data_IF_502299354233
#
_entry.id   IF_502299354233
#
_cell.length_a   1.000
_cell.length_b   1.000
_cell.length_c   1.000
_cell.angle_alpha   90.00
_cell.angle_beta   90.00
_cell.angle_gamma   90.00
#
_symmetry.space_group_name_H-M   'P 1'
#
loop_
_entity.id
_entity.type
_entity.pdbx_description
1 polymer ?
#
# COMPACT_ATOMS: atom_id res chain seq x y z
N UNK A 1 -7.84 -6.50 33.03
CA UNK A 1 -8.97 -6.71 31.76
C UNK A 1 -9.39 -8.21 31.57
N UNK A 2 -10.41 -8.16 31.24
CA UNK A 2 -11.22 -9.72 31.01
C UNK A 2 -10.65 -10.13 29.93
N UNK A 3 -11.20 -11.56 29.83
CA UNK A 3 -10.20 -12.52 28.73
C UNK A 3 -10.59 -11.62 26.87
N UNK A 4 -12.42 -10.80 27.00
CA UNK A 4 -12.54 -10.67 26.04
C UNK A 4 -12.03 -9.55 25.49
N UNK A 5 -11.87 -8.13 26.52
CA UNK A 5 -10.87 -7.22 26.24
C UNK A 5 -9.49 -7.73 25.47
N UNK A 6 -8.63 -8.92 26.69
CA UNK A 6 -7.38 -8.97 26.10
C UNK A 6 -7.37 -9.20 24.24
N UNK A 7 -8.44 -10.43 24.19
CA UNK A 7 -8.47 -10.57 23.00
C UNK A 7 -9.11 -9.81 21.74
N UNK A 8 -9.75 -8.51 22.25
CA UNK A 8 -10.22 -7.28 21.44
C UNK A 8 -9.11 -6.75 20.81
N UNK A 9 -8.44 -6.31 21.92
CA UNK A 9 -6.85 -6.03 21.67
C UNK A 9 -6.15 -6.24 20.46
N UNK A 10 -6.13 -7.90 20.39
CA UNK A 10 -5.40 -8.66 19.65
C UNK A 10 -5.91 -8.31 18.36
N UNK A 11 -6.82 -7.52 17.66
CA UNK A 11 -7.19 -7.75 16.64
C UNK A 11 -7.58 -6.07 15.86
N UNK A 12 -7.45 -5.69 14.56
CA UNK A 12 -8.13 -4.41 14.11
C UNK A 12 -9.67 -4.45 14.56
N UNK A 13 -9.99 -2.92 14.60
CA UNK A 13 -11.16 -2.93 13.92
C UNK A 13 -12.08 -3.03 13.20
N UNK A 14 -10.84 -2.28 11.94
CA UNK A 14 -11.60 -2.10 10.34
C UNK A 14 -10.32 -1.92 9.91
N UNK A 15 -10.10 -1.47 8.78
CA UNK A 15 -8.82 -1.43 7.88
C UNK A 15 -7.67 -1.18 8.61
N UNK A 16 -7.66 0.21 9.26
CA UNK A 16 -6.49 0.46 9.19
C UNK A 16 -6.98 0.97 10.95
N UNK A 17 -7.64 0.63 11.75
CA UNK A 17 -7.44 1.15 13.55
C UNK A 17 -7.52 -0.39 14.08
N UNK A 18 -7.15 0.09 15.04
CA UNK A 18 -6.52 -0.88 16.18
C UNK A 18 -8.20 -1.31 17.13
N UNK A 19 -8.39 -1.87 17.53
CA UNK A 19 -9.15 -2.11 18.90
C UNK A 19 -8.74 -1.38 19.83
N UNK A 20 -9.62 -0.44 21.01
CA UNK A 20 -9.20 0.23 22.22
C UNK A 20 -10.07 -0.12 23.28
N UNK A 21 -9.57 0.19 24.55
CA UNK A 21 -10.74 -0.44 25.95
C UNK A 21 -10.94 1.05 26.10
N UNK A 22 -11.81 1.73 26.24
CA UNK A 22 -12.04 3.11 26.75
C UNK A 22 -11.81 3.53 28.61
N UNK A 23 -12.71 2.39 28.91
CA UNK A 23 -12.65 2.58 29.93
C UNK A 23 -11.04 1.95 30.81
N UNK A 24 -10.29 2.01 30.49
CA UNK A 24 -8.73 2.07 30.57
C UNK A 24 -8.30 3.33 29.85
N UNK A 25 -8.78 4.22 29.44
CA UNK A 25 -7.78 5.18 29.13
C UNK A 25 -7.35 5.06 27.59
N UNK A 26 -7.47 3.66 27.44
CA UNK A 26 -6.60 3.12 26.41
C UNK A 26 -7.28 3.70 24.69
N UNK A 27 -6.28 4.25 23.81
CA UNK A 27 -6.67 4.90 22.44
C UNK A 27 -6.35 3.81 20.92
N UNK A 28 -7.20 4.07 20.32
CA UNK A 28 -7.05 3.50 19.24
C UNK A 28 -5.64 3.94 18.15
N UNK A 29 -4.82 2.80 17.58
CA UNK A 29 -4.16 3.31 16.83
C UNK A 29 -4.13 3.30 15.58
N UNK A 30 -4.27 3.96 14.70
CA UNK A 30 -4.45 3.86 13.24
C UNK A 30 -3.51 4.12 12.46
N UNK A 31 -3.44 2.84 10.94
CA UNK A 31 -2.66 2.14 10.56
C UNK A 31 -2.71 3.07 9.19
N UNK A 32 -1.47 3.08 8.73
CA UNK A 32 -1.44 4.04 7.20
C UNK A 32 -0.10 3.32 6.13
N UNK A 33 -0.41 2.80 5.07
CA UNK A 33 0.16 1.87 4.61
C UNK A 33 0.98 3.21 3.56
N UNK A 34 2.22 2.41 3.13
CA UNK A 34 3.67 3.23 2.98
C UNK A 34 4.39 2.42 1.86
N UNK A 35 5.16 2.14 0.95
CA UNK A 35 5.93 3.02 1.56
C UNK A 35 6.71 4.35 0.99
N UNK A 36 6.34 5.02 -0.14
CA UNK A 36 6.87 6.03 -0.62
C UNK A 36 6.00 6.72 -0.30
N UNK A 37 5.63 7.05 0.34
CA UNK A 37 4.71 7.94 1.11
C UNK A 37 3.56 7.46 1.79
N UNK A 38 2.76 8.87 2.49
CA UNK A 38 1.36 7.81 3.18
C UNK A 38 0.10 8.16 2.62
N UNK A 39 -0.28 7.39 2.54
CA UNK A 39 -1.97 7.00 1.77
C UNK A 39 -3.15 7.42 2.63
N UNK A 40 -2.72 7.52 4.21
CA UNK A 40 -4.30 8.11 4.52
C UNK A 40 -4.22 6.57 5.48
N UNK A 41 -4.86 6.80 6.65
CA UNK A 41 -4.37 7.69 8.24
C UNK A 41 -3.73 6.82 9.42
N UNK A 42 -2.85 7.51 9.66
CA UNK A 42 -1.66 7.22 10.55
C UNK A 42 -1.28 6.32 11.43
N UNK A 43 -0.52 5.10 11.57
CA UNK A 43 0.86 4.61 11.55
C UNK A 43 1.61 4.75 10.55
N UNK A 44 2.78 4.93 10.37
CA UNK A 44 3.73 4.70 9.38
C UNK A 44 4.65 3.57 9.15
N UNK A 45 3.47 2.86 8.04
CA UNK A 45 3.95 1.71 7.26
C UNK A 45 5.16 2.21 6.70
N UNK A 46 6.51 1.50 7.52
CA UNK A 46 7.63 1.54 7.04
C UNK A 46 8.08 0.49 5.20
N UNK A 47 9.58 0.33 4.73
CA UNK A 47 9.58 0.08 3.30
C UNK A 47 9.44 -1.35 3.65
N UNK A 48 8.96 -2.05 2.34
CA UNK A 48 9.43 -3.32 2.59
C UNK A 48 11.16 -3.77 2.16
N UNK A 49 11.58 -4.61 3.05
CA UNK A 49 13.43 -5.05 2.93
C UNK A 49 13.56 -6.48 2.96
N UNK A 50 12.16 -6.65 2.09
CA UNK A 50 12.17 -8.38 1.65
C UNK A 50 13.53 -7.96 0.21
N UNK A 51 14.17 -8.75 0.11
CA UNK A 51 14.84 -8.64 -0.71
C UNK A 51 14.44 -9.21 -2.40
N UNK A 52 14.82 -8.39 -3.77
CA UNK A 52 14.70 -8.73 -5.14
C UNK A 52 15.92 -9.80 -5.25
N UNK A 53 15.54 -11.14 -5.05
CA UNK A 53 15.80 -12.46 -5.52
C UNK A 53 16.13 -12.46 -6.78
N UNK A 54 14.86 -11.74 -7.45
CA UNK A 54 14.92 -12.15 -8.91
C UNK A 54 14.26 -10.89 -9.73
N UNK A 55 14.47 -10.44 -10.69
CA UNK A 55 14.13 -9.10 -11.12
C UNK A 55 12.43 -9.27 -11.65
N UNK A 56 12.24 -10.30 -11.81
CA UNK A 56 10.39 -10.14 -11.81
C UNK A 56 9.62 -10.09 -10.59
N UNK A 57 9.84 -10.04 -9.86
CA UNK A 57 8.93 -9.61 -8.50
C UNK A 57 7.97 -8.44 -8.95
N UNK A 58 7.59 -8.37 -8.58
CA UNK A 58 6.17 -7.98 -8.63
C UNK A 58 6.08 -6.69 -7.38
N UNK A 59 6.74 -6.68 -6.73
CA UNK A 59 6.83 -5.58 -5.70
C UNK A 59 8.86 -4.91 -5.37
N UNK A 60 9.27 -5.86 -6.20
CA UNK A 60 10.69 -5.31 -6.79
C UNK A 60 11.08 -3.64 -6.38
N UNK A 61 10.08 -2.86 -6.45
CA UNK A 61 10.38 -1.52 -7.00
C UNK A 61 9.85 -0.68 -5.55
N UNK A 62 9.21 -1.94 -4.25
CA UNK A 62 8.84 -1.18 -3.42
C UNK A 62 9.88 -1.51 -2.77
N UNK A 63 10.79 -2.16 -2.68
CA UNK A 63 12.47 -2.79 -2.03
C UNK A 63 13.54 -2.21 -2.25
N UNK A 64 14.66 -2.07 -1.55
CA UNK A 64 15.68 -0.86 -1.50
C UNK A 64 17.12 -1.57 -2.41
N UNK A 65 17.37 -3.11 -2.22
CA UNK A 65 18.42 -3.63 -3.15
C UNK A 65 18.51 -5.00 -2.67
N UNK A 66 19.19 -6.12 -3.58
CA UNK A 66 19.53 -6.91 -3.74
C UNK A 66 20.49 -7.41 -2.30
N UNK A 67 21.17 -6.50 -2.10
CA UNK A 67 22.71 -6.49 -1.30
C UNK A 67 21.49 -6.12 0.25
N UNK A 68 21.89 -7.26 1.55
CA UNK A 68 20.84 -7.19 2.53
C UNK A 68 21.42 -6.09 3.76
N UNK A 69 22.92 -5.61 3.43
CA UNK A 69 23.78 -4.92 3.95
C UNK A 69 23.25 -3.22 3.93
N UNK A 70 23.05 -2.69 2.67
CA UNK A 70 22.62 -1.83 2.00
C UNK A 70 21.04 -1.21 2.31
N UNK A 71 20.57 -2.88 2.26
CA UNK A 71 18.97 -2.66 2.80
C UNK A 71 18.27 -2.27 4.05
N UNK A 72 19.78 -3.00 4.77
CA UNK A 72 19.18 -2.72 6.06
C UNK A 72 19.78 -1.61 6.94
N UNK A 73 20.96 -0.79 6.15
CA UNK A 73 20.94 0.27 7.01
C UNK A 73 20.45 0.91 6.38
N UNK A 74 20.04 1.39 5.07
CA UNK A 74 18.85 2.55 4.17
C UNK A 74 17.64 2.47 5.60
N UNK A 75 17.14 1.27 5.55
CA UNK A 75 15.64 1.36 6.15
C UNK A 75 16.02 1.88 8.03
N UNK A 76 17.03 1.27 8.55
CA UNK A 76 17.51 2.08 9.92
C UNK A 76 17.47 3.26 10.33
N UNK A 77 18.36 3.95 9.00
CA UNK A 77 18.47 5.57 9.02
C UNK A 77 16.80 6.23 8.47
N UNK A 78 16.15 5.76 7.88
CA UNK A 78 14.61 5.98 8.04
C UNK A 78 13.87 5.71 9.10
N UNK A 79 13.49 4.93 9.25
CA UNK A 79 12.83 4.02 11.12
C UNK A 79 13.36 5.17 11.84
N UNK A 80 14.87 5.64 12.08
CA UNK A 80 14.99 6.61 12.86
C UNK A 80 14.61 8.03 12.95
N UNK A 81 14.70 8.34 11.97
CA UNK A 81 13.94 9.54 11.71
C UNK A 81 11.96 9.80 11.64
N UNK A 82 11.83 7.88 11.11
CA UNK A 82 9.99 8.31 11.54
C UNK A 82 10.17 8.64 13.36
N UNK A 83 10.29 7.48 13.72
CA UNK A 83 10.49 8.02 15.02
C UNK A 83 10.90 8.76 15.63
N UNK A 84 12.13 9.35 15.23
CA UNK A 84 12.56 11.04 15.90
C UNK A 84 10.92 11.50 15.03
N UNK A 85 10.38 11.89 14.73
CA UNK A 85 9.23 12.59 14.83
C UNK A 85 8.11 12.04 15.42
N UNK A 86 8.18 10.61 16.12
CA UNK A 86 6.93 10.38 17.23
C UNK A 86 6.27 9.51 16.30
N UNK A 87 6.57 8.90 15.00
CA UNK A 87 6.13 8.01 14.56
C UNK A 87 6.54 6.55 14.39
N UNK A 88 5.48 5.52 14.69
CA UNK A 88 6.39 4.42 14.95
C UNK A 88 6.50 3.66 13.66
N UNK A 89 7.78 3.12 13.58
CA UNK A 89 7.70 2.11 12.21
C UNK A 89 7.04 1.02 12.10
N UNK A 90 6.69 0.23 10.74
CA UNK A 90 6.58 -1.26 10.68
C UNK A 90 7.34 -2.06 9.39
N UNK A 91 8.43 -2.30 9.75
CA UNK A 91 9.42 -2.83 8.97
C UNK A 91 8.48 -4.47 8.35
N UNK A 92 8.53 -4.60 7.24
CA UNK A 92 8.13 -5.83 6.35
C UNK A 92 8.48 -6.12 5.20
N UNK A 93 8.36 -7.33 4.61
CA UNK A 93 7.27 -8.69 5.24
C UNK A 93 8.43 -9.87 5.51
N UNK A 94 8.41 -10.20 7.26
CA UNK A 94 9.12 -11.02 7.90
C UNK A 94 8.98 -12.67 7.46
N UNK A 95 9.14 -13.34 6.33
CA UNK A 95 10.40 -13.35 5.71
C UNK A 95 10.21 -13.79 4.69
N UNK A 96 11.04 -13.77 4.12
CA UNK A 96 11.13 -13.76 2.39
C UNK A 96 10.00 -14.20 1.11
N UNK A 97 9.51 -12.86 1.28
CA UNK A 97 7.96 -12.64 0.51
C UNK A 97 8.46 -11.96 -0.35
N UNK A 98 9.64 -12.60 -1.47
CA UNK A 98 10.43 -11.75 -2.48
C UNK A 98 9.13 -12.40 -3.83
N UNK A 99 8.37 -12.15 -3.65
CA UNK A 99 7.26 -12.71 -5.25
C UNK A 99 6.13 -12.55 -4.95
N UNK A 100 4.83 -12.32 -5.60
CA UNK A 100 3.99 -11.91 -5.70
C UNK A 100 2.77 -13.34 -6.29
N UNK A 101 3.78 -14.31 -6.57
CA UNK A 101 2.96 -15.42 -7.09
C UNK A 101 2.49 -16.77 -6.10
N UNK A 102 1.25 -16.72 -6.21
CA UNK A 102 0.72 -17.76 -5.22
C UNK A 102 1.45 -16.96 -3.79
N UNK A 103 1.46 -15.73 -3.19
CA UNK A 103 1.98 -15.46 -2.10
C UNK A 103 1.57 -16.08 -0.93
N UNK A 104 -0.15 -16.28 -1.04
CA UNK A 104 -0.78 -16.65 0.02
C UNK A 104 -0.96 -18.08 0.80
N UNK A 105 -0.03 -19.08 -0.47
CA UNK A 105 -0.27 -20.01 -0.30
C UNK A 105 1.39 -20.95 -1.02
N UNK A 106 2.40 -20.02 -1.25
CA UNK A 106 3.56 -20.52 -1.38
C UNK A 106 4.69 -20.70 -0.30
N UNK A 107 5.12 -21.91 -0.30
CA UNK A 107 6.75 -22.52 0.65
C UNK A 107 7.77 -22.32 -0.26
N UNK A 108 8.53 -21.02 0.57
CA UNK A 108 9.64 -20.69 -0.36
C UNK A 108 11.06 -22.43 0.76
N UNK A 109 11.59 -22.38 0.08
CA UNK A 109 12.43 -23.67 0.85
C UNK A 109 13.88 -22.95 0.87
N UNK A 110 14.50 -22.46 1.90
CA UNK A 110 15.15 -21.64 2.17
C UNK A 110 16.32 -22.81 3.20
N UNK A 111 17.50 -22.79 2.26
CA UNK A 111 18.58 -23.33 3.52
C UNK A 111 19.15 -22.48 4.34
N UNK A 112 19.36 -22.81 5.68
CA UNK A 112 19.45 -21.81 7.22
C UNK A 112 20.60 -20.51 6.36
N UNK A 113 21.48 -20.95 5.76
CA UNK A 113 22.81 -19.74 5.28
C UNK A 113 22.15 -18.78 4.80
N UNK A 114 21.15 -19.12 3.84
CA UNK A 114 20.17 -18.27 2.72
C UNK A 114 19.67 -17.40 3.85
N UNK A 115 18.67 -18.24 4.52
CA UNK A 115 17.55 -17.35 5.46
C UNK A 115 18.43 -16.40 6.14
N UNK A 116 19.45 -16.98 6.58
CA UNK A 116 19.76 -16.19 8.31
C UNK A 116 20.58 -14.65 7.19
N UNK A 117 21.60 -15.16 5.99
CA UNK A 117 22.53 -14.30 5.72
C UNK A 117 22.00 -13.29 4.52
N UNK A 118 20.72 -13.50 4.24
CA UNK A 118 20.50 -13.10 2.88
C UNK A 118 18.56 -12.19 3.63
N UNK A 119 17.85 -13.11 3.25
CA UNK A 119 16.37 -12.82 3.77
C UNK A 119 16.00 -12.55 5.39
N UNK A 120 16.77 -12.82 6.02
CA UNK A 120 16.84 -12.05 7.89
C UNK A 120 18.16 -10.96 7.94
N UNK A 121 18.92 -10.83 7.31
CA UNK A 121 19.97 -9.86 7.68
C UNK A 121 19.52 -8.54 7.36
N UNK A 122 18.88 -8.21 6.71
CA UNK A 122 18.53 -6.95 6.39
C UNK A 122 17.11 -6.14 8.08
N UNK A 123 16.56 -7.13 8.45
CA UNK A 123 15.53 -7.04 9.71
C UNK A 123 16.87 -6.78 10.83
N UNK A 124 17.74 -8.01 10.83
CA UNK A 124 18.55 -8.10 12.21
C UNK A 124 19.33 -6.33 11.80
N UNK A 125 19.99 -5.88 10.86
CA UNK A 125 20.76 -5.03 10.78
C UNK A 125 19.23 -3.76 11.35
N UNK A 126 18.23 -3.80 10.74
CA UNK A 126 17.42 -2.27 10.84
C UNK A 126 17.39 -2.30 12.63
N UNK A 127 16.84 -3.57 13.34
CA UNK A 127 16.15 -4.13 14.40
C UNK A 127 17.66 -3.62 15.60
N UNK A 128 18.77 -3.92 14.75
CA UNK A 128 19.94 -3.54 15.93
C UNK A 128 20.17 -1.83 15.41
N UNK A 129 19.96 -1.51 14.94
CA UNK A 129 20.44 -0.06 14.47
C UNK A 129 19.14 0.98 15.12
N UNK A 130 18.30 0.69 14.80
CA UNK A 130 16.75 1.45 14.56
C UNK A 130 15.67 1.13 15.64
N UNK A 131 15.68 -0.06 16.07
CA UNK A 131 14.85 -0.79 16.80
C UNK A 131 13.13 0.08 16.43
N UNK A 132 12.75 -0.65 15.52
CA UNK A 132 11.78 -0.53 14.63
C UNK A 132 10.17 -0.59 15.96
N UNK A 133 8.89 0.12 15.96
CA UNK A 133 8.21 -0.66 16.93
C UNK A 133 7.35 -1.94 16.32
N UNK A 134 6.99 -1.75 15.36
CA UNK A 134 6.25 -2.88 14.74
C UNK A 134 6.98 -3.80 13.87
N UNK A 135 6.79 -5.35 13.84
CA UNK A 135 7.27 -5.94 12.38
C UNK A 135 5.70 -6.69 11.89
N UNK A 136 6.02 -6.35 10.26
CA UNK A 136 4.62 -7.52 10.01
C UNK A 136 5.52 -8.47 9.63
N UNK A 137 4.42 -9.70 9.63
CA UNK A 137 4.77 -11.18 8.90
C UNK A 137 4.25 -10.99 7.68
N UNK A 138 4.85 -11.77 6.50
CA UNK A 138 4.76 -12.19 5.16
C UNK A 138 3.65 -13.24 5.24
N UNK A 139 3.14 -13.29 4.03
CA UNK A 139 1.86 -14.56 3.71
C UNK A 139 2.72 -15.58 3.31
N UNK A 140 3.34 -15.75 3.30
CA UNK A 140 3.72 -17.24 2.69
C UNK A 140 4.15 -17.97 3.53
N UNK A 141 4.56 -18.82 3.11
CA UNK A 141 5.59 -20.14 4.54
C UNK A 141 6.91 -19.83 3.95
N UNK A 142 7.54 -20.21 5.06
CA UNK A 142 9.18 -20.90 5.11
C UNK A 142 9.39 -22.07 5.51
N UNK A 143 10.25 -23.07 4.58
CA UNK A 143 10.34 -24.34 5.19
C UNK A 143 9.22 -24.90 5.73
N UNK A 144 7.95 -24.94 5.10
CA UNK A 144 6.80 -25.46 5.51
C UNK A 144 5.61 -24.78 6.87
N UNK A 145 6.20 -24.05 7.59
CA UNK A 145 5.37 -22.97 8.34
C UNK A 145 5.26 -21.61 7.61
N UNK A 146 3.26 -21.51 8.07
CA UNK A 146 3.32 -19.89 7.71
C UNK A 146 4.28 -18.65 8.50
N UNK A 147 4.77 -17.95 7.91
CA UNK A 147 5.09 -17.19 8.90
C UNK A 147 4.71 -15.97 10.20
N UNK A 148 3.47 -16.33 10.27
CA UNK A 148 2.32 -15.59 11.03
C UNK A 148 2.16 -16.45 11.53
N UNK A 149 2.38 -18.17 11.83
CA UNK A 149 2.80 -18.57 13.20
C UNK A 149 3.82 -19.63 13.34
N UNK A 150 4.93 -18.73 12.92
CA UNK A 150 6.55 -19.33 12.78
C UNK A 150 7.04 -19.31 13.72
N UNK A 151 7.01 -20.21 14.97
CA UNK A 151 7.93 -19.71 16.31
C UNK A 151 9.32 -19.59 16.12
N UNK A 152 10.18 -20.09 15.25
CA UNK A 152 11.39 -19.80 15.09
C UNK A 152 11.59 -18.21 14.52
N UNK A 153 11.17 -17.99 14.11
CA UNK A 153 10.86 -16.49 12.77
C UNK A 153 10.71 -15.89 14.27
N UNK A 154 9.93 -15.82 15.25
CA UNK A 154 9.11 -14.87 16.01
C UNK A 154 10.08 -15.84 17.17
N UNK A 155 9.63 -16.33 17.89
CA UNK A 155 9.98 -16.59 18.98
C UNK A 155 11.81 -16.70 19.42
N UNK A 156 12.29 -17.41 18.30
CA UNK A 156 13.57 -17.52 18.68
C UNK A 156 14.49 -16.87 17.76
N UNK A 157 14.41 -16.35 16.83
CA UNK A 157 14.95 -14.89 15.69
C UNK A 157 14.67 -13.71 16.59
N UNK A 158 13.50 -13.30 16.66
CA UNK A 158 12.94 -12.08 17.00
C UNK A 158 12.82 -11.36 18.68
N UNK A 159 12.37 -12.17 19.44
CA UNK A 159 12.56 -12.04 20.73
C UNK A 159 13.90 -12.62 21.82
N UNK A 160 14.47 -14.08 21.27
CA UNK A 160 15.73 -14.66 22.12
C UNK A 160 16.68 -14.66 21.76
N UNK A 161 17.05 -14.45 20.36
CA UNK A 161 18.41 -13.98 19.71
C UNK A 161 18.59 -12.20 19.83
N UNK A 162 17.77 -11.62 19.05
CA UNK A 162 17.49 -10.27 18.66
C UNK A 162 17.31 -9.86 19.80
N UNK A 163 16.58 -9.88 20.67
CA UNK A 163 15.99 -9.17 21.99
C UNK A 163 15.09 -8.42 21.63
N UNK A 164 14.24 -8.30 20.79
CA UNK A 164 13.68 -7.44 20.02
C UNK A 164 12.20 -7.75 21.03
N UNK A 165 11.70 -6.51 21.48
CA UNK A 165 10.73 -6.31 22.58
C UNK A 165 9.25 -5.98 21.65
N UNK A 166 9.58 -5.07 20.17
CA UNK A 166 8.36 -4.76 20.15
C UNK A 166 7.16 -5.57 19.22
N UNK A 167 6.05 -5.06 18.42
CA UNK A 167 5.27 -5.77 18.32
C UNK A 167 4.96 -6.46 16.85
N UNK A 168 4.65 -7.84 16.72
CA UNK A 168 4.19 -8.36 15.51
C UNK A 168 2.68 -8.36 14.73
N UNK A 169 2.68 -7.63 14.23
CA UNK A 169 1.21 -8.13 13.18
C UNK A 169 1.15 -8.65 12.24
N UNK A 170 -0.10 -9.11 11.76
CA UNK A 170 -0.19 -9.93 9.99
C UNK A 170 0.02 -8.81 9.41
N UNK A 171 0.23 -9.13 7.74
CA UNK A 171 -0.10 -8.55 6.71
C UNK A 171 -1.77 -8.51 6.80
N UNK A 172 -2.11 -7.66 5.90
CA UNK A 172 -3.50 -7.70 5.68
C UNK A 172 -4.27 -9.00 5.21
N UNK A 173 -5.08 -9.73 6.08
CA UNK A 173 -5.17 -11.18 5.93
C UNK A 173 -4.59 -12.48 6.22
N UNK A 174 -3.32 -12.32 6.51
CA UNK A 174 -2.50 -12.57 6.45
C UNK A 174 -2.22 -14.24 8.00
N UNK A 175 -3.14 -13.72 8.81
CA UNK A 175 -3.63 -14.42 10.15
C UNK A 175 -3.95 -15.74 9.38
N UNK A 176 -3.40 -17.20 9.69
CA UNK A 176 -4.00 -18.21 8.90
C UNK A 176 -4.06 -19.24 10.10
N UNK A 177 -4.20 -18.98 11.29
CA UNK A 177 -4.70 -20.23 12.42
C UNK A 177 -5.09 -19.45 13.49
N UNK A 178 -5.75 -20.34 14.31
CA UNK A 178 -5.91 -19.24 15.83
C UNK A 178 -4.53 -19.59 17.26
N UNK A 179 -4.63 -20.94 17.24
CA UNK A 179 -3.90 -21.26 18.34
C UNK A 179 -2.22 -20.92 17.66
N UNK A 180 -1.89 -21.77 16.55
CA UNK A 180 -0.62 -21.64 16.10
C UNK A 180 0.01 -20.34 15.87
N UNK A 181 -0.94 -19.46 15.21
CA UNK A 181 -0.35 -17.96 15.35
C UNK A 181 -0.15 -17.22 16.59
N UNK A 182 -0.69 -17.28 17.56
CA UNK A 182 -1.25 -16.90 18.86
C UNK A 182 0.05 -17.19 19.65
N UNK A 183 0.34 -18.50 19.76
CA UNK A 183 1.89 -19.23 20.34
C UNK A 183 3.05 -18.72 20.22
N UNK A 184 3.10 -18.51 18.63
CA UNK A 184 4.16 -17.91 17.70
C UNK A 184 4.32 -16.64 18.46
N UNK A 185 3.61 -16.01 19.03
CA UNK A 185 3.90 -14.53 19.16
C UNK A 185 3.60 -13.64 18.52
N UNK A 186 2.63 -14.12 17.18
CA UNK A 186 1.76 -13.00 16.46
C UNK A 186 0.52 -11.87 17.19
N UNK A 187 1.18 -10.79 17.50
CA UNK A 187 0.36 -9.68 18.69
C UNK A 187 -0.98 -9.51 18.39
N UNK A 188 -1.11 -9.03 16.77
CA UNK A 188 -1.88 -8.14 16.40
C UNK A 188 -2.55 -8.29 14.81
N UNK A 189 -3.65 -8.83 14.70
CA UNK A 189 -4.47 -9.72 13.16
C UNK A 189 -5.27 -8.28 12.44
N UNK A 190 -4.43 -8.56 11.19
CA UNK A 190 -5.03 -6.89 10.88
C UNK A 190 -5.62 -7.71 9.32
N UNK A 191 -7.03 -6.74 8.38
CA UNK A 191 -7.30 -5.75 9.30
C UNK A 191 -8.65 -6.56 9.99
N UNK A 192 -9.55 -5.56 10.07
CA UNK A 192 -10.67 -5.50 11.20
C UNK A 192 -11.94 -5.96 9.73
N UNK A 193 -12.87 -6.38 9.87
CA UNK A 193 -13.24 -7.05 11.24
C UNK A 193 -12.69 -8.59 11.29
N UNK A 194 -12.94 -8.91 12.42
CA UNK A 194 -11.70 -10.23 12.77
C UNK A 194 -11.77 -11.47 11.86
N UNK A 195 -10.72 -12.41 11.88
CA UNK A 195 -11.41 -13.28 10.81
C UNK A 195 -11.08 -14.92 11.48
N UNK A 196 -9.87 -14.68 12.41
CA UNK A 196 -8.95 -15.83 13.30
C UNK A 196 -8.83 -15.78 14.60
N UNK A 197 -9.18 -14.75 15.30
CA UNK A 197 -9.27 -14.41 16.53
C UNK A 197 -10.78 -13.74 17.05
N UNK A 198 -11.17 -13.44 18.10
CA UNK A 198 -12.41 -13.09 18.59
C UNK A 198 -13.30 -14.09 19.11
N UNK A 199 -14.14 -14.72 18.94
CA UNK A 199 -14.77 -15.78 19.53
C UNK A 199 -14.22 -17.55 19.26
N UNK A 200 -13.61 -17.09 18.00
CA UNK A 200 -12.49 -18.24 17.71
C UNK A 200 -11.16 -18.50 19.03
N UNK A 201 -10.70 -17.27 19.49
CA UNK A 201 -9.79 -17.37 20.56
C UNK A 201 -10.29 -17.39 22.12
N UNK A 202 -11.68 -17.17 22.00
CA UNK A 202 -11.48 -17.22 23.88
C UNK A 202 -12.39 -18.91 23.32
N UNK A 203 -13.29 -19.15 22.77
CA UNK A 203 -13.40 -20.47 22.48
C UNK A 203 -12.47 -22.02 22.16
N UNK A 204 -11.13 -21.33 22.10
CA UNK A 204 -9.99 -22.07 21.78
C UNK A 204 -9.33 -22.47 23.39
N UNK A 205 -9.38 -20.96 24.70
CA UNK A 205 -8.61 -20.90 25.52
C UNK A 205 -9.80 -21.72 26.60
N UNK A 206 -11.07 -21.22 26.79
CA UNK A 206 -12.37 -22.21 27.43
C UNK A 206 -11.99 -23.63 26.67
N UNK A 207 -11.34 -24.26 25.71
CA UNK A 207 -11.59 -25.70 25.45
C UNK A 207 -10.38 -25.95 25.66
N UNK A 208 -9.28 -25.60 26.74
CA UNK A 208 -7.46 -25.49 27.14
C UNK A 208 -6.70 -25.82 26.21
N UNK A 209 -7.04 -25.06 24.76
CA UNK A 209 -6.52 -25.17 23.62
C UNK A 209 -4.65 -24.42 23.55
N UNK A 210 -5.40 -23.51 24.29
CA UNK A 210 -4.10 -22.34 24.38
C UNK A 210 -4.38 -21.77 25.52
N UNK A 211 -3.12 -21.42 26.34
CA UNK A 211 -2.66 -20.54 27.63
C UNK A 211 -3.10 -19.19 28.04
N UNK A 212 -4.04 -18.82 29.17
CA UNK A 212 -4.26 -17.29 28.91
C UNK A 212 -2.70 -16.87 29.20
N UNK A 213 -1.76 -17.44 29.33
CA UNK A 213 -0.26 -16.42 29.34
C UNK A 213 0.00 -16.16 27.78
N UNK A 214 -0.53 -16.77 26.45
CA UNK A 214 0.01 -16.38 24.95
C UNK A 214 -1.01 -15.11 25.10
N UNK A 215 -1.76 -14.89 25.43
CA UNK A 215 -2.75 -13.94 24.93
C UNK A 215 -2.24 -12.67 25.83
N UNK A 216 -2.05 -12.89 26.85
CA UNK A 216 -1.80 -12.05 27.69
C UNK A 216 0.22 -11.28 27.65
N UNK A 217 0.87 -12.10 27.11
CA UNK A 217 1.97 -11.57 26.63
C UNK A 217 1.69 -10.81 25.33
N UNK A 218 0.68 -11.01 24.45
CA UNK A 218 0.49 -10.50 23.44
C UNK A 218 -0.39 -9.01 23.69
N UNK A 219 -1.22 -9.18 24.24
CA UNK A 219 -2.15 -8.31 24.93
C UNK A 219 -1.29 -7.41 25.65
N UNK A 220 -0.09 -7.20 26.17
CA UNK A 220 0.61 -6.51 26.81
C UNK A 220 1.80 -5.45 25.85
N UNK A 221 2.03 -6.49 25.09
CA UNK A 221 3.00 -5.63 23.82
C UNK A 221 2.05 -4.87 22.80
N UNK A 222 0.35 -5.13 22.86
CA UNK A 222 -0.63 -4.38 21.96
C UNK A 222 0.32 -2.95 23.06
N UNK A 223 -0.83 -2.91 24.49
CA UNK A 223 -0.85 -2.31 25.40
C UNK A 223 0.80 -1.02 25.50
N UNK A 224 1.67 -1.94 25.23
CA UNK A 224 2.86 -0.95 25.54
C UNK A 224 3.09 -0.48 24.15
N UNK A 225 2.91 -1.06 22.97
CA UNK A 225 2.98 -0.22 21.72
C UNK A 225 1.66 1.15 21.59
N UNK A 226 0.64 1.08 22.69
CA UNK A 226 -0.63 1.79 22.72
C UNK A 226 -0.07 3.10 23.45
N UNK A 227 1.00 2.72 24.46
CA UNK A 227 1.70 3.88 25.17
C UNK A 227 3.39 4.48 24.65
N UNK A 228 3.86 3.56 23.69
CA UNK A 228 4.83 4.33 23.01
C UNK A 228 4.10 4.85 21.93
N UNK A 229 3.34 4.87 21.13
CA UNK A 229 2.27 6.14 20.65
C UNK A 229 1.87 7.36 20.98
N UNK A 230 1.35 6.76 22.31
CA UNK A 230 0.72 8.31 23.08
C UNK A 230 1.76 8.69 23.77
N UNK A 231 2.80 8.36 23.96
CA UNK A 231 3.88 9.29 24.22
C UNK A 231 4.88 9.92 23.25
N UNK A 232 4.15 9.84 22.40
CA UNK A 232 4.78 10.93 20.64
C UNK A 232 4.58 12.70 21.84
N UNK A 233 4.89 13.73 21.40
CA UNK A 233 5.35 14.50 21.21
C UNK A 233 3.99 15.56 20.89
N UNK A 234 3.18 14.94 20.34
CA UNK A 234 2.11 15.64 20.75
C UNK A 234 0.96 15.24 21.41
N UNK A 235 0.87 15.81 22.47
CA UNK A 235 0.44 15.24 23.60
C UNK A 235 -1.30 16.00 23.17
N UNK A 236 -2.27 15.02 23.25
CA UNK A 236 -3.89 14.67 23.13
C UNK A 236 -3.97 15.01 21.55
N UNK A 237 -3.46 14.22 20.59
CA UNK A 237 -3.54 13.83 19.50
C UNK A 237 -4.68 13.39 19.47
N UNK A 238 -5.85 13.98 18.21
CA UNK A 238 -6.87 13.70 17.78
C UNK A 238 -6.88 13.23 16.87
N UNK A 239 -7.05 12.20 16.04
CA UNK A 239 -7.90 11.59 14.83
C UNK A 239 -8.68 13.46 14.30
N UNK A 240 -8.05 13.59 12.88
CA UNK A 240 -8.76 14.46 12.64
C UNK A 240 -9.23 14.46 11.02
N UNK A 241 -9.81 15.41 10.60
CA UNK A 241 -10.12 15.13 8.91
C UNK A 241 -8.61 15.15 8.29
N UNK A 242 -8.26 14.19 7.18
CA UNK A 242 -6.87 14.16 6.90
C UNK A 242 -7.10 15.24 5.50
N UNK A 243 -5.74 16.03 5.91
CA UNK A 243 -5.29 16.79 4.96
C UNK A 243 -4.24 16.72 4.05
N UNK A 244 -4.11 17.49 2.82
CA UNK A 244 -3.26 17.34 1.82
C UNK A 244 -2.35 18.33 2.39
N UNK A 245 -0.64 18.60 2.92
CA UNK A 245 0.13 19.51 2.73
C UNK A 245 1.43 19.66 2.05
N UNK A 246 0.65 20.63 1.23
CA UNK A 246 1.57 20.78 -0.55
C UNK A 246 2.40 22.29 -0.32
N UNK A 247 3.45 21.59 0.46
CA UNK A 247 4.40 22.80 1.19
C UNK A 247 5.62 22.68 -0.40
N UNK A 248 6.09 24.29 -0.41
CA UNK A 248 7.20 24.07 -1.46
C UNK A 248 8.69 23.43 -0.95
N UNK A 249 8.68 23.59 0.66
CA UNK A 249 9.84 22.32 1.07
C UNK A 249 9.86 21.23 0.97
N UNK A 250 8.45 21.00 0.83
CA UNK A 250 8.30 19.13 1.17
C UNK A 250 8.61 18.66 -0.87
N UNK A 251 8.11 19.46 -1.43
CA UNK A 251 8.50 19.21 -3.27
C UNK A 251 9.95 19.64 -3.58
N UNK A 252 10.67 20.42 -2.92
CA UNK A 252 11.77 20.55 -3.37
C UNK A 252 12.74 19.08 -2.16
N UNK A 253 12.41 18.48 -1.18
CA UNK A 253 12.84 17.84 -0.68
C UNK A 253 12.66 16.12 -1.52
N UNK A 254 11.26 16.06 -2.29
CA UNK A 254 11.43 14.89 -2.98
C UNK A 254 12.30 15.05 -4.66
N UNK A 255 11.76 16.46 -4.87
CA UNK A 255 12.80 17.02 -6.17
C UNK A 255 14.48 16.47 -5.76
N UNK A 256 14.66 16.81 -4.70
CA UNK A 256 16.42 16.11 -4.60
C UNK A 256 16.46 14.73 -3.96
N UNK A 257 15.05 13.72 -4.14
CA UNK A 257 15.56 12.55 -3.37
C UNK A 257 15.45 12.32 -4.86
N UNK A 258 14.41 12.15 -5.33
CA UNK A 258 14.45 12.14 -7.05
C UNK A 258 15.52 12.50 -7.92
N UNK A 259 16.16 13.29 -7.82
CA UNK A 259 17.28 13.90 -8.50
C UNK A 259 18.15 12.70 -8.10
N UNK A 260 18.49 12.56 -6.85
CA UNK A 260 19.59 11.56 -5.80
C UNK A 260 19.88 10.16 -6.49
N UNK A 261 18.40 9.84 -6.84
CA UNK A 261 18.01 8.37 -7.08
C UNK A 261 18.05 7.94 -8.12
N UNK A 262 18.85 9.32 -9.62
CA UNK A 262 18.80 8.66 -11.15
C UNK A 262 20.15 8.19 -10.63
N UNK A 263 20.43 7.07 -11.37
CA UNK A 263 21.66 6.38 -12.08
C UNK A 263 22.09 6.59 -13.44
N UNK A 264 22.77 7.24 -13.92
CA UNK A 264 23.93 7.19 -15.11
C UNK A 264 24.42 6.23 -15.73
N UNK A 265 23.39 4.76 -16.14
CA UNK A 265 24.33 4.12 -16.92
C UNK A 265 25.02 4.48 -17.73
N UNK A 266 25.01 4.99 -18.70
CA UNK A 266 25.84 5.11 -20.43
C UNK A 266 25.70 6.59 -20.67
N UNK A 267 26.40 7.19 -20.63
CA UNK A 267 27.01 8.82 -21.54
C UNK A 267 28.17 8.40 -22.11
N UNK A 268 27.73 8.20 -23.69
CA UNK A 268 28.84 7.69 -24.62
C UNK A 268 28.85 9.77 -25.46
N UNK A 269 30.39 10.42 -26.20
CA UNK A 269 30.67 11.11 -26.82
C UNK A 269 30.23 12.13 -25.98
N UNK A 270 29.93 12.42 -24.50
CA UNK A 270 29.74 13.95 -24.07
C UNK A 270 28.09 14.39 -24.27
N UNK A 271 27.30 13.55 -24.44
CA UNK A 271 26.07 13.78 -24.94
C UNK A 271 25.13 14.38 -23.84
N UNK A 272 25.88 14.02 -22.37
CA UNK A 272 25.18 14.51 -21.17
C UNK A 272 26.07 15.45 -20.52
N UNK A 273 25.97 16.34 -19.83
CA UNK A 273 24.57 17.48 -19.90
C UNK A 273 24.72 17.84 -21.23
N UNK A 274 22.74 18.12 -21.81
CA UNK A 274 22.09 18.92 -22.86
C UNK A 274 23.24 19.91 -22.49
N UNK A 275 23.86 20.43 -23.62
CA UNK A 275 24.11 22.05 -23.99
C UNK A 275 23.85 22.52 -25.68
N UNK A 276 23.95 23.63 -26.29
CA UNK A 276 24.50 24.63 -27.15
C UNK A 276 22.64 23.91 -27.85
N UNK A 277 21.29 24.68 -27.57
CA UNK A 277 20.63 23.89 -28.04
C UNK A 277 19.62 25.00 -28.22
N UNK A 278 20.23 26.40 -28.41
CA UNK A 278 19.45 26.99 -28.89
C UNK A 278 19.30 27.13 -30.68
N UNK A 279 18.52 27.66 -31.21
CA UNK A 279 18.41 27.28 -33.24
C UNK A 279 17.86 26.20 -33.58
N UNK A 280 17.93 24.75 -32.30
CA UNK A 280 17.82 23.87 -32.74
C UNK A 280 16.45 23.16 -32.67
N UNK A 281 15.97 22.05 -33.61
CA UNK A 281 14.49 21.79 -33.44
C UNK A 281 15.07 20.30 -32.48
N UNK A 282 13.96 20.10 -31.29
CA UNK A 282 14.17 19.19 -30.40
C UNK A 282 12.67 18.39 -30.28
N UNK A 283 13.13 16.99 -30.35
CA UNK A 283 11.97 15.92 -30.49
C UNK A 283 12.30 15.21 -28.88
N UNK A 284 11.09 15.37 -27.82
CA UNK A 284 10.77 14.63 -27.15
C UNK A 284 10.50 13.41 -27.55
N UNK A 285 10.42 12.09 -27.31
CA UNK A 285 9.79 10.87 -27.97
C UNK A 285 9.87 9.61 -26.79
N UNK A 286 8.83 9.22 -26.60
CA UNK A 286 8.07 8.03 -25.80
C UNK A 286 6.73 8.60 -25.01
N UNK A 287 6.37 7.35 -24.70
CA UNK A 287 4.78 7.22 -24.09
C UNK A 287 4.81 7.89 -22.34
N UNK A 288 6.39 7.37 -21.56
CA UNK A 288 6.65 7.77 -20.24
C UNK A 288 7.02 9.54 -20.04
N UNK A 289 7.43 9.73 -21.62
CA UNK A 289 7.71 11.59 -21.32
C UNK A 289 6.12 12.02 -21.07
N UNK A 290 5.43 12.00 -21.58
CA UNK A 290 3.85 12.68 -21.65
C UNK A 290 3.08 11.69 -20.16
N UNK A 291 3.01 10.73 -20.04
CA UNK A 291 2.51 10.14 -18.87
C UNK A 291 3.76 9.74 -17.67
N UNK A 292 3.69 10.32 -16.54
CA UNK A 292 4.25 10.22 -15.52
C UNK A 292 4.27 8.60 -14.91
N UNK A 293 4.94 7.44 -14.70
CA UNK A 293 5.37 6.60 -13.62
C UNK A 293 5.90 7.12 -12.29
N UNK A 294 5.00 7.59 -11.25
CA UNK A 294 5.34 8.35 -10.19
C UNK A 294 5.88 7.24 -9.38
N UNK A 295 4.96 6.07 -9.07
CA UNK A 295 4.89 5.06 -8.12
C UNK A 295 4.80 3.59 -8.62
N UNK A 296 4.68 2.35 -8.24
CA UNK A 296 4.32 1.21 -8.88
C UNK A 296 3.04 1.02 -8.01
N UNK A 297 2.66 -0.14 -8.43
CA UNK A 297 0.89 -0.81 -7.93
C UNK A 297 1.44 -1.02 -6.51
N UNK A 298 -0.12 -1.64 -6.24
CA UNK A 298 -0.45 -1.99 -4.95
C UNK A 298 -0.53 -1.14 -3.77
N UNK A 299 -0.28 -1.90 -2.52
CA UNK A 299 -0.65 -0.49 -1.41
C UNK A 299 0.53 0.58 -1.31
N UNK A 300 1.45 0.15 -1.91
CA UNK A 300 2.74 1.57 -2.00
C UNK A 300 1.59 3.09 -3.24
N UNK A 301 0.60 2.84 -3.65
CA UNK A 301 0.42 3.84 -4.29
C UNK A 301 -0.14 4.40 -4.13
N UNK A 302 0.18 5.69 -4.17
CA UNK A 302 -0.50 6.91 -3.70
C UNK A 302 -1.43 8.03 -4.54
N UNK A 303 -2.08 8.88 -4.10
CA UNK A 303 -2.21 10.30 -4.80
C UNK A 303 -1.29 11.21 -4.31
N UNK A 304 -0.90 11.85 -5.03
CA UNK A 304 0.07 13.02 -4.77
C UNK A 304 -0.40 13.76 -5.20
N UNK A 305 -0.16 15.37 -4.26
CA UNK A 305 -0.18 16.88 -4.83
C UNK A 305 -0.59 17.29 -5.95
N UNK A 306 0.60 16.86 -6.43
CA UNK A 306 0.75 16.73 -8.15
C UNK A 306 1.15 16.80 -8.56
N UNK A 307 1.69 16.33 -9.77
CA UNK A 307 2.20 15.63 -10.98
C UNK A 307 2.69 16.42 -12.21
N UNK A 308 4.10 16.10 -11.96
CA UNK A 308 4.37 16.77 -13.50
C UNK A 308 5.00 15.77 -14.48
N UNK A 309 5.08 15.62 -15.98
CA UNK A 309 5.68 14.95 -16.79
C UNK A 309 7.16 15.22 -17.16
N UNK A 310 7.60 14.42 -17.60
CA UNK A 310 9.46 14.64 -17.84
C UNK A 310 9.46 15.13 -18.93
N UNK A 311 8.31 15.19 -20.21
CA UNK A 311 7.89 16.30 -21.26
C UNK A 311 7.99 17.79 -20.61
N UNK A 312 6.76 17.94 -19.87
CA UNK A 312 6.69 19.21 -19.41
C UNK A 312 7.80 19.94 -18.40
N UNK A 313 8.45 18.92 -17.61
CA UNK A 313 9.79 19.22 -16.75
C UNK A 313 10.64 19.67 -17.71
N UNK A 314 11.28 18.90 -18.98
CA UNK A 314 11.99 19.22 -19.75
C UNK A 314 11.88 20.63 -20.55
N UNK A 315 10.42 20.17 -20.93
CA UNK A 315 10.20 22.14 -22.03
C UNK A 315 10.43 23.16 -21.15
N UNK A 316 10.17 23.36 -20.17
CA UNK A 316 10.19 24.14 -19.07
C UNK A 316 11.90 24.68 -18.68
N UNK A 317 12.49 23.24 -18.64
CA UNK A 317 13.97 23.76 -18.42
C UNK A 317 14.85 24.13 -19.61
N UNK A 318 14.65 23.60 -20.64
CA UNK A 318 14.91 24.02 -22.28
C UNK A 318 14.44 25.10 -22.44
N UNK A 319 13.58 25.71 -22.19
CA UNK A 319 12.48 27.02 -22.23
C UNK A 319 13.66 27.92 -22.12
N UNK A 320 13.73 27.96 -20.58
CA UNK A 320 14.59 28.45 -19.29
C UNK A 320 15.78 28.69 -20.03
N UNK A 321 16.73 27.53 -20.40
CA UNK A 321 18.37 27.80 -20.55
C UNK A 321 18.82 28.09 -22.16
N UNK A 322 17.80 27.56 -23.33
CA UNK A 322 17.74 27.62 -24.50
C UNK A 322 16.54 28.29 -25.05
N UNK A 323 16.30 29.66 -24.90
CA UNK A 323 15.13 30.37 -25.15
C UNK A 323 14.75 30.34 -26.57
N UNK A 324 15.71 29.92 -27.75
CA UNK A 324 15.78 29.84 -28.97
C UNK A 324 15.30 28.23 -29.34
N UNK A 325 15.16 27.20 -28.87
CA UNK A 325 15.11 26.00 -29.37
C UNK A 325 13.77 25.78 -29.52
N UNK A 326 13.70 24.65 -30.44
CA UNK A 326 11.66 24.63 -30.78
C UNK A 326 11.91 23.01 -30.04
N UNK A 327 11.30 22.85 -29.15
CA UNK A 327 10.56 21.38 -28.83
C UNK A 327 9.30 21.22 -28.94
N UNK A 328 9.24 20.09 -29.56
CA UNK A 328 8.55 18.54 -30.22
C UNK A 328 8.56 18.04 -29.54
N UNK A 329 7.08 16.92 -29.06
CA UNK A 329 6.92 15.75 -28.36
C UNK A 329 5.38 14.92 -28.32
N UNK A 330 5.93 13.92 -28.68
CA UNK A 330 5.45 13.21 -29.90
C UNK A 330 5.28 11.60 -28.75
N UNK A 331 4.21 10.85 -28.19
CA UNK A 331 4.31 9.14 -27.94
C UNK A 331 5.40 8.37 -28.29
N UNK A 332 5.35 8.45 -29.65
CA UNK A 332 5.55 7.45 -30.61
C UNK A 332 5.07 5.99 -29.93
N UNK A 333 4.82 5.45 -29.52
CA UNK A 333 4.80 3.92 -29.49
C UNK A 333 3.01 4.27 -28.13
N UNK A 334 2.49 3.36 -27.91
CA UNK A 334 1.67 3.09 -26.94
C UNK A 334 2.23 1.98 -25.98
N UNK A 335 2.06 1.71 -24.57
CA UNK A 335 2.81 0.84 -23.29
C UNK A 335 2.00 0.82 -22.69
N UNK A 336 0.48 0.72 -22.71
CA UNK A 336 -0.26 0.52 -21.90
C UNK A 336 -0.57 -0.83 -21.26
N UNK A 337 -0.78 -1.15 -20.50
CA UNK A 337 -1.15 -2.82 -19.96
C UNK A 337 -2.48 -2.96 -20.22
N UNK A 338 -3.34 -1.65 -19.51
CA UNK A 338 -4.64 -1.67 -19.95
C UNK A 338 -5.20 -0.38 -20.73
N UNK A 339 -6.23 -0.28 -21.53
CA UNK A 339 -6.65 0.64 -22.24
C UNK A 339 -6.89 1.50 -21.34
N UNK A 340 -6.30 3.16 -21.63
CA UNK A 340 -6.05 4.06 -20.20
C UNK A 340 -8.02 4.67 -20.05
N UNK A 341 -7.92 5.24 -18.50
CA UNK A 341 -9.42 5.74 -17.89
C UNK A 341 -9.71 6.75 -19.24
N UNK A 342 -11.18 6.57 -19.03
CA UNK A 342 -11.97 7.67 -19.99
C UNK A 342 -11.00 8.74 -19.32
N UNK A 343 -10.74 10.01 -20.50
CA UNK A 343 -10.37 11.38 -19.76
C UNK A 343 -11.76 12.10 -19.27
N UNK A 344 -11.23 12.98 -17.85
CA UNK A 344 -12.90 14.04 -17.58
C UNK A 344 -13.74 14.93 -18.63
N UNK A 345 -12.21 15.20 -19.88
CA UNK A 345 -12.93 16.43 -20.35
C UNK A 345 -13.82 15.46 -21.56
N UNK A 346 -13.99 14.17 -21.60
CA UNK A 346 -14.86 13.84 -22.41
C UNK A 346 -16.03 12.75 -22.04
N UNK A 347 -16.07 13.07 -20.81
CA UNK A 347 -16.98 12.74 -19.62
C UNK A 347 -18.36 13.59 -19.32
N UNK A 348 -19.30 13.43 -19.35
CA UNK A 348 -20.48 13.97 -19.30
C UNK A 348 -21.50 13.85 -17.75
N UNK A 349 -21.31 13.94 -16.52
CA UNK A 349 -22.12 13.12 -15.95
C UNK A 349 -23.63 13.47 -16.35
N UNK A 350 -24.69 12.95 -16.53
CA UNK A 350 -25.96 13.27 -16.83
C UNK A 350 -26.74 13.89 -16.14
N UNK A 351 -27.00 13.61 -14.82
CA UNK A 351 -28.03 14.39 -13.76
C UNK A 351 -27.15 16.16 -13.47
N UNK A 352 -25.74 16.15 -13.94
CA UNK A 352 -25.32 17.20 -13.31
C UNK A 352 -24.85 17.99 -14.20
N UNK A 353 -24.45 17.61 -15.32
CA UNK A 353 -23.64 17.86 -16.38
C UNK A 353 -22.37 18.39 -16.34
N UNK A 354 -21.75 17.91 -15.10
CA UNK A 354 -20.17 17.97 -15.25
C UNK A 354 -19.17 17.25 -15.43
N UNK A 355 -18.51 17.54 -15.52
CA UNK A 355 -17.63 16.72 -16.42
C UNK A 355 -16.86 15.12 -15.26
N UNK A 356 -17.40 14.09 -15.94
CA UNK A 356 -17.39 13.13 -15.06
C UNK A 356 -18.05 12.11 -15.60
N UNK A 357 -18.22 10.93 -14.11
CA UNK A 357 -19.86 10.34 -14.39
C UNK A 357 -20.60 9.73 -13.20
N UNK A 358 -21.95 9.45 -13.51
CA UNK A 358 -22.84 9.21 -11.75
C UNK A 358 -22.50 7.93 -11.77
N UNK A 359 -22.02 7.79 -9.98
CA UNK A 359 -22.58 6.40 -9.41
C UNK A 359 -23.26 6.49 -8.46
N UNK A 360 -24.11 5.38 -8.98
CA UNK A 360 -25.23 5.05 -7.69
C UNK A 360 -24.64 3.93 -7.13
N UNK A 361 -25.02 3.34 -6.05
CA UNK A 361 -24.72 2.37 -5.40
C UNK A 361 -26.11 1.45 -5.06
N UNK A 362 -26.34 0.24 -4.75
CA UNK A 362 -27.82 -0.42 -4.71
C UNK A 362 -27.31 -1.80 -2.85
N UNK A 363 -28.35 -2.19 -2.64
CA UNK A 363 -27.85 -2.99 -1.13
C UNK A 363 -28.76 -4.37 -1.98
N UNK A 364 -28.12 -4.35 -3.13
CA UNK A 364 -28.61 -5.83 -3.83
C UNK A 364 -28.03 -6.11 -5.22
N UNK A 365 -28.06 -6.98 -5.94
CA UNK A 365 -27.05 -7.21 -6.63
C UNK A 365 -27.43 -7.35 -8.06
N UNK A 366 -28.64 -6.83 -8.27
CA UNK A 366 -29.22 -6.10 -9.87
C UNK A 366 -30.00 -5.18 -10.03
N UNK A 367 -29.42 -3.93 -9.06
CA UNK A 367 -29.53 -2.59 -9.09
C UNK A 367 -31.13 -2.00 -9.89
N UNK A 368 -31.96 -3.38 -8.34
CA UNK A 368 -33.32 -2.93 -8.50
C UNK A 368 -33.23 -2.03 -7.25
N UNK A 369 -34.68 -1.18 -6.99
CA UNK A 369 -35.16 -0.27 -6.83
C UNK A 369 -34.56 1.23 -6.65
N UNK A 370 -34.43 2.31 -5.44
CA UNK A 370 -34.15 2.95 -5.40
C UNK A 370 -32.32 3.24 -4.94
N UNK A 371 -30.73 3.25 -5.40
CA UNK A 371 -30.20 3.45 -5.23
C UNK A 371 -29.68 4.10 -3.59
N UNK A 372 -29.62 3.45 -2.66
CA UNK A 372 -29.11 4.24 -1.76
C UNK A 372 -28.05 5.26 -1.42
N UNK A 373 -27.53 5.60 -2.30
CA UNK A 373 -26.23 6.54 -2.40
C UNK A 373 -25.77 6.54 -4.17
N UNK A 374 -25.98 8.00 -4.49
CA UNK A 374 -25.82 8.37 -5.58
C UNK A 374 -24.70 9.62 -5.45
N UNK A 375 -23.73 9.76 -6.33
CA UNK A 375 -22.41 10.34 -6.20
C UNK A 375 -22.00 11.09 -7.81
N UNK A 376 -21.37 12.01 -7.72
CA UNK A 376 -20.39 12.64 -9.14
C UNK A 376 -18.79 12.30 -8.79
N UNK A 377 -18.63 11.27 -9.74
CA UNK A 377 -17.13 11.13 -9.98
C UNK A 377 -16.24 10.99 -11.08
N UNK A 378 -15.20 12.06 -11.03
CA UNK A 378 -14.34 12.53 -11.98
C UNK A 378 -13.37 11.38 -12.85
N UNK A 379 -13.23 10.08 -12.35
CA UNK A 379 -12.63 9.20 -12.96
C UNK A 379 -13.34 7.79 -12.75
N UNK A 380 -13.57 7.10 -14.12
CA UNK A 380 -13.91 5.83 -14.34
C UNK A 380 -13.03 4.96 -13.11
N UNK A 381 -12.22 4.95 -12.71
CA UNK A 381 -11.37 4.08 -11.40
C UNK A 381 -12.23 4.19 -10.12
N UNK A 382 -12.42 3.17 -10.05
CA UNK A 382 -13.42 2.11 -8.80
C UNK A 382 -12.55 1.52 -8.13
N UNK A 383 -12.60 1.94 -6.65
CA UNK A 383 -11.07 0.71 -6.19
C UNK A 383 -12.27 0.67 -4.84
N UNK A 384 -13.20 -0.14 -4.95
CA UNK A 384 -13.52 -0.92 -3.87
C UNK A 384 -13.17 -1.71 -2.39
N UNK A 385 -11.78 -1.35 -2.14
CA UNK A 385 -11.36 -2.32 -1.18
C UNK A 385 -11.24 -1.09 -0.18
N UNK A 386 -11.08 0.01 -0.04
CA UNK A 386 -10.81 0.89 1.05
C UNK A 386 -11.40 2.12 0.56
N UNK A 387 -12.41 2.20 -0.62
CA UNK A 387 -12.85 3.65 -1.31
C UNK A 387 -14.78 3.16 -1.01
N UNK A 388 -15.07 2.04 -0.01
CA UNK A 388 -16.46 2.40 -0.15
C UNK A 388 -17.63 2.78 0.96
N UNK A 389 -18.09 3.72 1.04
CA UNK A 389 -18.98 4.35 2.17
C UNK A 389 -19.07 3.25 3.12
N UNK A 390 -19.22 3.88 4.40
CA UNK A 390 -18.95 3.27 5.69
C UNK A 390 -19.99 2.02 6.19
N UNK A 391 -20.77 2.78 5.61
CA UNK A 391 -22.25 2.11 5.44
C UNK A 391 -22.44 0.64 4.73
N UNK A 392 -21.46 0.68 4.08
CA UNK A 392 -21.46 -0.81 3.85
C UNK A 392 -20.53 -1.77 4.42
N UNK A 393 -20.84 -2.68 4.97
CA UNK A 393 -20.34 -3.64 5.40
C UNK A 393 -20.14 -4.95 4.80
N UNK A 394 -18.52 -5.51 4.81
CA UNK A 394 -18.46 -6.80 4.07
C UNK A 394 -19.12 -8.11 4.14
N UNK A 395 -20.06 -7.67 4.79
CA UNK A 395 -21.20 -8.83 5.08
C UNK A 395 -22.40 -8.54 3.94
N UNK A 396 -23.05 -7.34 3.51
CA UNK A 396 -23.99 -6.96 2.86
C UNK A 396 -23.58 -7.04 1.15
N UNK A 397 -24.42 -7.63 0.24
CA UNK A 397 -24.05 -7.48 -0.96
C UNK A 397 -24.82 -6.45 -1.82
N UNK A 398 -23.74 -5.85 -2.33
CA UNK A 398 -24.30 -4.73 -2.92
C UNK A 398 -23.99 -4.44 -4.49
N UNK A 399 -24.49 -4.20 -5.48
CA UNK A 399 -24.32 -3.59 -6.83
C UNK A 399 -23.57 -1.77 -7.04
N UNK A 400 -23.72 -1.92 -7.64
CA UNK A 400 -22.90 -0.18 -8.70
C UNK A 400 -23.20 0.08 -10.10
N UNK A 401 -24.05 1.05 -10.51
CA UNK A 401 -24.18 1.24 -11.34
C UNK A 401 -23.28 3.32 -12.26
N UNK A 402 -22.44 2.61 -13.13
CA UNK A 402 -21.63 4.05 -13.45
C UNK A 402 -22.25 4.31 -14.65
N UNK A 403 -23.02 5.96 -15.64
CA UNK A 403 -23.42 6.57 -15.93
C UNK A 403 -22.56 7.39 -16.47
N UNK A 404 -22.42 8.01 -17.80
CA UNK A 404 -21.78 9.02 -18.45
C UNK A 404 -22.24 9.16 -20.07
N UNK A 405 -22.02 10.32 -20.26
CA UNK A 405 -22.13 10.94 -21.89
C UNK A 405 -20.70 11.30 -22.17
N UNK A 406 -20.65 10.02 -23.40
CA UNK A 406 -19.17 10.43 -23.81
C UNK A 406 -19.07 11.23 -25.18
N UNK A 407 -18.25 12.30 -25.61
CA UNK A 407 -18.04 13.21 -26.16
C UNK A 407 -16.47 12.64 -27.06
N UNK A 408 -16.83 11.53 -28.17
CA UNK A 408 -15.32 11.67 -28.31
C UNK A 408 -14.69 12.91 -28.84
N UNK A 409 -13.37 13.17 -29.15
CA UNK A 409 -12.75 14.30 -29.36
C UNK A 409 -12.66 14.09 -31.09
N UNK A 410 -12.18 13.26 -31.91
CA UNK A 410 -11.49 12.95 -33.23
C UNK A 410 -12.86 11.32 -33.88
N UNK A 411 -13.19 11.40 -35.00
CA UNK A 411 -14.06 10.55 -35.66
C UNK A 411 -12.72 9.17 -35.77
N UNK A 412 -13.54 8.07 -35.81
CA UNK A 412 -12.71 7.07 -36.15
C UNK A 412 -12.94 5.97 -35.09
N UNK A 413 -12.78 4.48 -35.18
CA UNK A 413 -12.65 3.57 -34.26
C UNK A 413 -11.86 4.18 -32.47
N UNK A 414 -12.92 3.63 -31.87
CA UNK A 414 -12.57 4.07 -30.32
C UNK A 414 -12.69 2.45 -29.63
N UNK A 415 -11.54 2.09 -28.90
CA UNK A 415 -11.53 1.03 -28.26
C UNK A 415 -12.35 0.77 -26.61
N UNK A 416 -12.78 0.46 -26.64
CA UNK A 416 -13.53 0.02 -25.01
C UNK A 416 -13.12 -1.31 -24.06
N UNK A 417 -13.05 -0.71 -22.72
CA UNK A 417 -12.20 -1.82 -22.26
C UNK A 417 -13.53 -1.67 -20.54
N UNK A 418 -13.23 -3.25 -19.80
CA UNK A 418 -14.35 -3.10 -18.72
C UNK A 418 -13.14 -3.77 -17.63
N UNK A 419 -12.78 -3.56 -16.49
CA UNK A 419 -12.31 -4.48 -15.48
C UNK A 419 -13.14 -4.38 -14.49
N UNK A 420 -13.10 -5.75 -13.52
CA UNK A 420 -14.22 -5.94 -12.43
C UNK A 420 -13.72 -7.13 -11.48
N UNK A 421 -13.67 -6.61 -10.23
CA UNK A 421 -13.59 -7.67 -9.49
C UNK A 421 -15.23 -7.84 -9.11
N UNK A 422 -15.64 -9.48 -9.79
CA UNK A 422 -16.87 -9.40 -9.87
C UNK A 422 -17.47 -9.39 -11.19
N UNK A 423 -18.38 -10.04 -11.74
CA UNK A 423 -19.83 -9.74 -12.55
C UNK A 423 -20.10 -7.79 -12.98
N UNK A 424 -19.86 -7.91 -14.20
CA UNK A 424 -20.11 -6.41 -14.92
C UNK A 424 -20.05 -6.21 -16.32
N UNK A 425 -21.13 -5.39 -16.68
CA UNK A 425 -21.70 -5.33 -17.97
C UNK A 425 -21.13 -3.51 -18.37
N UNK A 426 -20.62 -3.53 -19.70
CA UNK A 426 -20.41 -2.36 -20.29
C UNK A 426 -21.74 -2.24 -21.14
N UNK A 427 -22.33 -0.95 -21.55
CA UNK A 427 -23.37 -0.88 -21.87
C UNK A 427 -23.13 0.19 -22.82
N UNK A 428 -23.14 0.39 -24.49
CA UNK A 428 -23.27 1.74 -25.13
C UNK A 428 -24.39 2.04 -25.82
N UNK A 429 -25.51 2.88 -25.35
CA UNK A 429 -26.54 3.26 -26.13
C UNK A 429 -27.62 2.33 -26.34
N UNK A 430 -27.51 1.37 -25.21
CA UNK A 430 -28.52 0.70 -24.76
C UNK A 430 -28.14 -0.90 -25.19
N UNK A 431 -26.86 -0.88 -26.35
CA UNK A 431 -26.23 -2.04 -26.32
C UNK A 431 -25.25 -2.75 -25.31
N UNK A 432 -25.09 -3.94 -25.13
CA UNK A 432 -24.22 -4.67 -24.11
C UNK A 432 -22.94 -4.88 -25.15
N UNK A 433 -21.92 -4.07 -24.64
CA UNK A 433 -20.99 -4.41 -25.74
C UNK A 433 -19.46 -5.27 -24.71
N UNK A 434 -19.74 -5.23 -23.37
CA UNK A 434 -18.82 -5.96 -22.81
C UNK A 434 -19.55 -6.72 -22.00
N UNK A 435 -19.37 -7.82 -21.48
CA UNK A 435 -20.12 -9.23 -20.48
C UNK A 435 -19.02 -9.66 -19.70
N UNK A 436 -18.50 -9.54 -18.41
CA UNK A 436 -18.30 -10.18 -17.64
C UNK A 436 -18.69 -11.23 -17.05
N UNK A 437 -19.28 -12.44 -17.00
CA UNK A 437 -19.70 -12.90 -16.63
C UNK A 437 -18.84 -13.97 -15.44
N UNK A 438 -19.39 -14.26 -14.22
CA UNK A 438 -19.00 -14.93 -13.24
C UNK A 438 -18.58 -16.33 -13.44
N UNK A 439 -17.45 -16.35 -13.42
CA UNK A 439 -17.20 -18.27 -13.63
C UNK A 439 -17.09 -19.21 -11.87
#
# INVERSE_FOLDING_TARGET
MTLEEKVLLLTGEDLWRTNAIPRLGDSRIKTSDGPVGVRGGIFTDHRRICIPRTPLGGRNFETYSEDPYLTGKIAGEFINRLQDAGIGACIKHLAANDQETRRFFIDEKIPDRALREIALQPFQIAIRDSNPWTVMTAYNKVNGTFCSAHDFLIQDVLRKEWVWDGLVMSDWFGTNSVVPSVRAGLDLEMPGPVRRRGKHLIDAYQNGLVDLSFIDASASRVLEFVHKVGKSDIPDWKEGKEKVDDLPEHRAIFRRAGAGGIVLLKNSANLLPLSNLDGKRIAIVGPNALRPVATGGSSSNLAPHYRTTPCKSMKREIAAKFPTAKVQAHAGILTHRYIPLVAPAVMTNPETGKPGFQLSLFRNMNHAGEPFMVEHRPSSKLVCYDGLPPELTTDERYSYRGRTILKPKATGLHEFSLSSCGPGKLILDGEVIIDIERH
#
